data_IF_910907936515
#
_entry.id   IF_910907936515
#
_cell.length_a   1.000
_cell.length_b   1.000
_cell.length_c   1.000
_cell.angle_alpha   90.00
_cell.angle_beta   90.00
_cell.angle_gamma   90.00
#
_symmetry.space_group_name_H-M   'P 1'
#
loop_
_entity.id
_entity.type
_entity.pdbx_description
1 polymer ?
#
# COMPACT_ATOMS: atom_id res chain seq x y z
N UNK A 1 -53.22 19.28 42.60
CA UNK A 1 -52.23 19.55 41.39
C UNK A 1 -51.24 18.70 41.97
N UNK A 2 -50.79 17.65 41.39
CA UNK A 2 -50.03 16.52 41.15
C UNK A 2 -49.50 16.47 40.14
N UNK A 3 -48.45 17.08 39.49
CA UNK A 3 -47.43 17.19 38.33
C UNK A 3 -46.67 15.92 38.05
N UNK A 4 -47.30 14.68 37.18
CA UNK A 4 -46.68 13.70 36.82
C UNK A 4 -46.08 14.05 35.31
N UNK A 5 -45.13 13.58 35.53
CA UNK A 5 -44.06 13.92 33.63
C UNK A 5 -44.51 12.71 33.12
N UNK A 6 -44.72 12.61 32.08
CA UNK A 6 -45.17 11.17 30.79
C UNK A 6 -43.17 10.69 30.76
N UNK A 7 -42.92 9.92 31.13
CA UNK A 7 -41.86 8.79 30.63
C UNK A 7 -42.08 9.19 29.19
N UNK A 8 -41.30 9.37 28.09
CA UNK A 8 -41.67 8.24 26.70
C UNK A 8 -41.78 7.12 26.55
N UNK A 9 -42.51 6.67 25.67
CA UNK A 9 -42.74 4.80 25.38
C UNK A 9 -41.34 4.05 25.31
N UNK A 10 -40.85 3.57 25.01
CA UNK A 10 -39.95 2.31 24.67
C UNK A 10 -40.18 1.62 23.41
N UNK A 11 -41.28 2.08 22.91
CA UNK A 11 -41.19 1.83 21.41
C UNK A 11 -41.35 2.31 20.15
N UNK A 12 -40.85 3.66 20.63
CA UNK A 12 -40.18 4.15 19.60
C UNK A 12 -38.46 4.07 18.71
N UNK A 13 -37.82 2.96 19.85
CA UNK A 13 -36.24 2.56 19.08
C UNK A 13 -36.13 1.75 18.43
N UNK A 14 -37.27 1.37 17.67
CA UNK A 14 -37.28 -0.03 16.71
C UNK A 14 -37.08 0.36 15.55
N UNK A 15 -36.81 1.46 15.20
CA UNK A 15 -37.13 1.63 13.60
C UNK A 15 -35.75 2.59 12.60
N UNK A 16 -34.43 2.45 13.22
CA UNK A 16 -33.17 2.84 12.62
C UNK A 16 -32.18 1.68 12.60
N UNK A 17 -32.08 0.17 12.42
CA UNK A 17 -31.78 -0.34 12.23
C UNK A 17 -31.69 -1.31 11.17
N UNK A 18 -31.85 -0.70 9.53
CA UNK A 18 -31.87 -1.64 8.77
C UNK A 18 -30.39 -1.92 7.89
N UNK A 19 -29.83 -2.82 8.01
CA UNK A 19 -29.42 -3.57 6.72
C UNK A 19 -28.08 -3.22 6.64
N UNK A 20 -26.82 -3.28 7.08
CA UNK A 20 -25.65 -3.94 6.29
C UNK A 20 -25.30 -5.61 6.81
N UNK A 21 -26.03 -6.15 5.88
CA UNK A 21 -26.66 -7.53 5.53
C UNK A 21 -24.94 -7.88 4.97
N UNK A 22 -24.22 -8.02 5.23
CA UNK A 22 -23.00 -8.99 4.59
C UNK A 22 -23.57 -10.25 5.21
N UNK A 23 -23.53 -11.17 3.84
CA UNK A 23 -24.28 -12.39 3.85
C UNK A 23 -22.70 -13.19 4.21
N UNK A 24 -22.38 -13.05 5.76
CA UNK A 24 -21.00 -14.41 6.03
C UNK A 24 -22.11 -15.61 6.52
N UNK A 25 -22.06 -16.44 4.99
CA UNK A 25 -22.73 -17.55 4.91
C UNK A 25 -21.61 -18.35 4.93
N UNK A 26 -21.34 -19.50 6.08
CA UNK A 26 -20.13 -20.45 5.92
C UNK A 26 -20.08 -21.04 4.46
N UNK A 27 -19.27 -20.44 3.54
CA UNK A 27 -18.58 -20.99 2.34
C UNK A 27 -18.18 -22.50 2.50
N UNK A 28 -18.05 -23.25 1.88
CA UNK A 28 -16.92 -23.71 2.42
C UNK A 28 -15.76 -23.26 1.44
N UNK A 29 -14.96 -22.75 2.36
CA UNK A 29 -13.93 -22.15 1.67
C UNK A 29 -12.44 -22.41 1.09
N UNK A 30 -12.54 -23.86 1.59
CA UNK A 30 -12.13 -24.92 1.20
C UNK A 30 -12.26 -24.83 -0.91
N UNK A 31 -13.18 -24.79 -1.31
CA UNK A 31 -13.41 -25.06 -2.53
C UNK A 31 -12.47 -24.06 -3.57
N UNK A 32 -12.22 -22.89 -2.99
CA UNK A 32 -11.47 -22.09 -3.44
C UNK A 32 -9.91 -22.00 -3.19
N UNK A 33 -9.28 -22.47 -2.23
CA UNK A 33 -8.47 -22.33 -1.72
C UNK A 33 -7.64 -23.70 -1.93
N UNK A 34 -5.97 -23.14 -2.20
CA UNK A 34 -4.48 -23.97 -2.43
C UNK A 34 -4.15 -24.44 -0.51
N UNK A 35 -3.06 -25.97 -1.14
CA UNK A 35 -2.62 -26.35 0.16
C UNK A 35 -2.18 -25.61 1.11
N UNK A 36 -1.54 -24.30 0.63
CA UNK A 36 -0.51 -23.44 1.04
C UNK A 36 -1.89 -22.64 2.04
N UNK A 37 -2.97 -22.18 1.32
CA UNK A 37 -3.91 -21.38 2.38
C UNK A 37 -5.12 -22.02 3.21
N UNK A 38 -4.87 -23.48 3.60
CA UNK A 38 -5.81 -24.08 4.48
C UNK A 38 -5.78 -23.34 5.34
N UNK A 39 -6.29 -23.27 6.44
CA UNK A 39 -6.57 -22.21 7.57
C UNK A 39 -6.23 -21.08 7.73
N UNK A 40 -6.14 -20.35 6.00
CA UNK A 40 -6.65 -18.96 6.00
C UNK A 40 -8.04 -18.75 5.97
N UNK A 41 -8.16 -16.99 6.09
CA UNK A 41 -9.32 -16.37 5.70
C UNK A 41 -9.14 -15.96 3.96
N UNK A 42 -10.21 -16.03 3.19
CA UNK A 42 -10.12 -15.45 1.89
C UNK A 42 -10.14 -14.03 2.03
N UNK A 43 -8.60 -13.44 1.87
CA UNK A 43 -8.57 -11.48 2.08
C UNK A 43 -9.11 -11.14 1.23
N UNK A 44 -10.39 -10.77 0.68
CA UNK A 44 -11.36 -10.54 0.19
C UNK A 44 -12.06 -9.31 0.39
N UNK A 45 -12.03 -8.21 0.82
CA UNK A 45 -12.92 -7.13 1.60
C UNK A 45 -13.22 -5.84 -0.05
N UNK A 46 -13.49 -7.08 -0.84
CA UNK A 46 -14.38 -5.66 -1.93
C UNK A 46 -15.34 -4.68 -1.27
N UNK A 47 -14.65 -3.58 -1.42
CA UNK A 47 -15.91 -2.68 -1.68
C UNK A 47 -16.61 -2.38 -2.52
N UNK A 48 -18.25 -2.07 -2.36
CA UNK A 48 -19.26 -2.11 -3.51
C UNK A 48 -19.91 -0.96 -2.87
N UNK A 49 -20.03 0.25 -3.83
CA UNK A 49 -21.12 1.43 -3.43
C UNK A 49 -22.43 1.49 -3.54
N UNK A 50 -22.57 2.55 -3.00
CA UNK A 50 -24.49 2.42 -2.93
C UNK A 50 -25.02 2.18 -4.37
N UNK A 51 -24.74 2.25 -5.28
CA UNK A 51 -24.82 2.24 -6.65
C UNK A 51 -24.62 0.52 -6.98
N UNK A 52 -24.17 0.01 -6.39
CA UNK A 52 -23.79 -1.75 -6.67
C UNK A 52 -22.51 -1.64 -7.67
N UNK A 53 -21.54 -0.96 -7.63
CA UNK A 53 -20.49 -0.53 -8.28
C UNK A 53 -19.27 -0.96 -7.65
N UNK A 54 -18.28 -1.54 -8.22
CA UNK A 54 -16.88 -1.81 -7.22
C UNK A 54 -16.40 -0.29 -7.16
N UNK A 55 -15.87 0.32 -5.47
CA UNK A 55 -14.74 1.01 -5.39
C UNK A 55 -13.10 0.64 -4.94
N UNK A 56 -12.60 0.68 -6.50
CA UNK A 56 -11.23 0.17 -6.57
C UNK A 56 -10.73 0.97 -5.24
N UNK A 57 -9.73 0.13 -4.75
CA UNK A 57 -8.61 0.67 -3.43
C UNK A 57 -7.93 -0.60 -3.31
N UNK A 58 -6.91 -0.41 -2.51
CA UNK A 58 -5.46 -1.59 -1.98
C UNK A 58 -6.11 -2.51 -1.46
N UNK A 59 -7.34 -2.92 -0.96
CA UNK A 59 -8.20 -4.02 -0.62
C UNK A 59 -8.40 -4.73 -1.98
N UNK A 60 -8.81 -3.77 -2.87
CA UNK A 60 -9.03 -4.72 -4.34
C UNK A 60 -7.53 -5.53 -4.50
N UNK A 61 -6.49 -5.11 -4.79
CA UNK A 61 -5.20 -5.16 -4.64
C UNK A 61 -4.62 -6.71 -3.97
N UNK A 62 -5.20 -6.45 -2.69
CA UNK A 62 -5.13 -7.40 -1.79
C UNK A 62 -5.42 -8.82 -2.22
N UNK A 63 -7.22 -8.76 -2.86
CA UNK A 63 -7.72 -9.47 -2.95
C UNK A 63 -7.07 -10.42 -4.02
N UNK A 64 -6.75 -9.82 -5.17
CA UNK A 64 -6.08 -9.89 -5.92
C UNK A 64 -4.40 -11.12 -5.79
N UNK A 65 -3.82 -10.53 -5.38
CA UNK A 65 -2.17 -10.87 -4.36
C UNK A 65 -2.86 -12.15 -4.17
N UNK A 66 -4.06 -11.89 -2.80
CA UNK A 66 -4.03 -13.59 -2.21
C UNK A 66 -4.60 -14.25 -3.56
N UNK A 67 -5.32 -14.49 -4.38
CA UNK A 67 -5.74 -15.75 -4.89
C UNK A 67 -4.04 -16.07 -6.13
N UNK A 68 -3.54 -15.02 -6.72
CA UNK A 68 -2.11 -15.38 -7.53
C UNK A 68 -1.05 -15.93 -6.26
N UNK A 69 -1.46 -16.30 -4.92
CA UNK A 69 -0.23 -16.90 -4.02
C UNK A 69 -0.17 -17.84 -4.26
N UNK A 70 -1.64 -18.86 -4.73
CA UNK A 70 -1.80 -20.21 -5.08
C UNK A 70 -1.08 -20.78 -7.12
N UNK A 71 -0.52 -19.56 -7.38
CA UNK A 71 0.60 -19.72 -8.37
C UNK A 71 1.89 -20.17 -8.36
N UNK A 72 2.16 -21.86 -8.91
CA UNK A 72 3.37 -21.95 -8.10
C UNK A 72 2.36 -23.53 -7.58
N UNK A 73 2.35 -24.00 -7.16
CA UNK A 73 1.12 -25.04 -6.78
C UNK A 73 -0.30 -25.57 -7.61
N UNK A 74 -0.41 -24.34 -8.27
CA UNK A 74 -2.00 -24.27 -9.24
C UNK A 74 -1.13 -23.63 -10.27
N UNK A 75 -1.40 -24.24 -11.57
CA UNK A 75 -1.28 -23.43 -12.58
C UNK A 75 -2.46 -22.42 -12.56
N UNK A 76 -1.83 -21.24 -13.48
CA UNK A 76 -2.94 -19.63 -14.15
C UNK A 76 -4.11 -19.75 -14.56
N UNK A 77 -4.45 -21.22 -15.38
CA UNK A 77 -6.03 -21.28 -15.18
C UNK A 77 -6.90 -21.59 -14.18
N UNK A 78 -6.35 -22.66 -13.23
CA UNK A 78 -6.93 -23.07 -11.84
C UNK A 78 -6.84 -21.47 -10.91
N UNK A 79 -5.85 -21.09 -11.12
CA UNK A 79 -6.30 -19.83 -10.34
C UNK A 79 -7.04 -19.04 -10.59
N UNK A 80 -7.34 -18.45 -11.93
CA UNK A 80 -8.69 -18.01 -12.74
C UNK A 80 -9.72 -18.48 -12.29
N UNK A 81 -9.80 -19.41 -12.26
CA UNK A 81 -11.09 -20.52 -12.43
C UNK A 81 -11.90 -20.27 -10.89
N UNK A 82 -10.69 -20.36 -10.41
CA UNK A 82 -11.44 -20.08 -8.37
C UNK A 82 -11.48 -18.69 -7.92
N UNK A 83 -11.00 -17.76 -8.80
CA UNK A 83 -11.29 -16.01 -8.48
C UNK A 83 -12.49 -16.20 -9.16
N UNK A 84 -12.55 -16.68 -10.05
CA UNK A 84 -13.82 -16.61 -11.16
C UNK A 84 -15.39 -17.12 -10.49
N UNK A 85 -15.19 -18.19 -9.83
CA UNK A 85 -15.98 -18.48 -9.31
C UNK A 85 -16.16 -18.46 -7.67
N UNK A 86 -15.24 -17.73 -7.13
CA UNK A 86 -15.39 -16.94 -5.94
C UNK A 86 -16.06 -16.22 -6.09
N UNK A 87 -15.89 -14.82 -7.03
CA UNK A 87 -16.53 -14.19 -7.26
C UNK A 87 -18.01 -14.10 -7.95
N UNK A 88 -18.13 -15.17 -8.61
CA UNK A 88 -19.76 -15.31 -9.18
C UNK A 88 -20.52 -15.98 -7.60
N UNK A 89 -19.91 -16.22 -6.67
CA UNK A 89 -20.47 -16.81 -5.80
C UNK A 89 -20.98 -15.45 -4.67
N UNK A 90 -19.73 -15.01 -4.75
CA UNK A 90 -19.72 -13.42 -3.67
C UNK A 90 -20.61 -12.48 -4.13
N UNK A 91 -20.44 -11.70 -4.92
CA UNK A 91 -20.69 -10.47 -5.72
C UNK A 91 -21.71 -10.23 -6.92
N UNK A 92 -22.71 -9.90 -6.93
CA UNK A 92 -23.98 -9.67 -7.96
C UNK A 92 -23.48 -8.52 -8.84
N UNK A 93 -24.06 -8.55 -10.19
CA UNK A 93 -24.40 -7.35 -11.39
C UNK A 93 -24.36 -6.11 -10.92
N UNK A 94 -23.58 -4.94 -11.39
CA UNK A 94 -22.58 -5.01 -12.07
C UNK A 94 -21.55 -5.32 -11.63
N UNK A 95 -21.17 -5.04 -10.08
CA UNK A 95 -19.81 -5.15 -9.72
C UNK A 95 -19.06 -6.40 -9.98
N UNK A 96 -20.35 -7.90 -10.40
CA UNK A 96 -19.15 -8.56 -10.48
C UNK A 96 -18.80 -8.99 -11.82
N UNK A 97 -19.44 -8.26 -12.96
CA UNK A 97 -18.40 -8.22 -14.05
C UNK A 97 -17.34 -7.02 -14.34
N UNK A 98 -17.68 -5.84 -13.64
CA UNK A 98 -16.18 -5.33 -13.05
C UNK A 98 -14.84 -5.49 -12.70
N UNK A 99 -15.45 -6.34 -11.89
CA UNK A 99 -14.59 -7.29 -10.45
C UNK A 99 -13.29 -8.27 -11.84
N UNK A 100 -14.16 -9.30 -12.46
CA UNK A 100 -13.51 -10.05 -13.42
C UNK A 100 -13.07 -9.62 -14.65
N UNK A 101 -13.42 -8.25 -15.16
CA UNK A 101 -12.40 -7.46 -15.83
C UNK A 101 -11.29 -6.83 -15.64
N UNK A 102 -11.40 -6.06 -14.38
CA UNK A 102 -10.30 -5.58 -13.57
C UNK A 102 -9.24 -6.92 -13.08
N UNK A 103 -9.26 -7.70 -12.81
CA UNK A 103 -8.84 -8.99 -12.62
C UNK A 103 -8.05 -9.55 -13.70
N UNK A 104 -8.75 -9.61 -14.90
CA UNK A 104 -8.51 -10.02 -16.29
C UNK A 104 -7.20 -9.14 -16.94
N UNK A 105 -6.97 -7.67 -16.38
CA UNK A 105 -6.59 -6.37 -16.96
C UNK A 105 -5.25 -6.74 -15.78
N UNK A 106 -5.24 -6.74 -14.69
CA UNK A 106 -4.66 -7.43 -13.57
C UNK A 106 -3.65 -8.27 -13.52
N UNK A 107 -4.37 -9.72 -14.37
CA UNK A 107 -2.98 -11.01 -14.57
C UNK A 107 -2.05 -10.40 -15.67
N UNK A 108 -2.81 -9.36 -16.68
CA UNK A 108 -2.00 -8.83 -17.89
C UNK A 108 -0.67 -7.64 -17.54
N UNK A 109 -0.98 -7.32 -16.70
CA UNK A 109 0.01 -6.12 -15.96
C UNK A 109 1.50 -6.99 -15.34
N UNK A 110 0.76 -8.60 -14.49
CA UNK A 110 1.76 -9.31 -14.11
C UNK A 110 2.47 -9.51 -14.42
N UNK A 111 2.25 -10.37 -15.85
CA UNK A 111 2.37 -11.02 -16.69
C UNK A 111 3.80 -9.52 -17.49
N UNK A 112 3.25 -8.64 -17.58
CA UNK A 112 4.39 -7.48 -18.05
C UNK A 112 5.35 -6.98 -17.27
N UNK A 113 5.03 -7.13 -15.86
CA UNK A 113 6.30 -6.59 -14.83
C UNK A 113 7.28 -7.77 -14.93
N UNK A 114 6.76 -8.95 -15.22
CA UNK A 114 8.54 -10.07 -15.09
C UNK A 114 8.92 -9.79 -16.75
N UNK A 115 8.45 -8.81 -17.73
CA UNK A 115 9.15 -8.16 -18.84
C UNK A 115 9.98 -7.16 -18.54
N UNK A 116 10.20 -6.84 -17.47
CA UNK A 116 10.57 -5.36 -16.94
C UNK A 116 12.78 -6.04 -17.16
N UNK A 117 13.12 -5.40 -18.18
CA UNK A 117 14.34 -5.33 -18.21
C UNK A 117 15.19 -4.60 -16.75
N UNK A 118 16.28 -4.95 -16.20
CA UNK A 118 16.97 -4.78 -15.12
C UNK A 118 18.10 -3.59 -16.34
N UNK A 119 18.36 -1.80 -16.00
CA UNK A 119 18.59 -1.49 -15.83
C UNK A 119 20.03 -1.22 -15.64
N UNK A 120 20.90 -0.66 -16.90
CA UNK A 120 22.23 -0.82 -16.64
C UNK A 120 23.27 -0.36 -15.76
N UNK A 121 22.49 0.58 -14.70
CA UNK A 121 23.23 1.33 -14.00
C UNK A 121 23.45 0.13 -12.32
N UNK A 122 23.99 0.47 -11.68
CA UNK A 122 24.67 -0.16 -10.46
C UNK A 122 23.27 -0.15 -9.51
N UNK A 123 22.87 -1.56 -9.11
CA UNK A 123 21.78 -2.08 -8.28
C UNK A 123 21.55 -1.67 -6.99
N UNK A 124 22.52 -0.31 -6.84
CA UNK A 124 22.17 0.25 -5.48
C UNK A 124 21.92 1.54 -5.43
N UNK A 125 21.95 2.16 -7.14
CA UNK A 125 22.33 4.23 -7.45
C UNK A 125 20.58 3.93 -7.20
N UNK A 126 19.91 5.22 -7.01
CA UNK A 126 18.79 5.93 -6.92
C UNK A 126 18.24 5.39 -8.30
N UNK A 127 19.14 6.01 -9.48
CA UNK A 127 18.72 6.02 -10.83
C UNK A 127 18.14 4.36 -11.16
N UNK A 128 19.08 3.27 -10.65
CA UNK A 128 18.66 2.31 -11.07
C UNK A 128 16.89 2.10 -10.63
N UNK A 129 16.71 2.24 -9.07
CA UNK A 129 15.07 2.14 -8.67
C UNK A 129 14.42 3.02 -9.49
N UNK A 130 14.68 4.44 -9.72
CA UNK A 130 13.97 5.12 -10.47
C UNK A 130 13.62 4.92 -11.70
N UNK A 131 14.28 3.96 -12.59
CA UNK A 131 14.24 3.43 -14.21
C UNK A 131 13.39 2.56 -13.87
N UNK A 132 13.13 1.57 -12.78
CA UNK A 132 12.34 0.36 -12.52
C UNK A 132 11.16 1.09 -12.42
N UNK A 133 11.01 2.19 -11.18
CA UNK A 133 9.88 2.01 -10.86
C UNK A 133 8.92 2.71 -12.10
N UNK A 134 9.58 4.04 -12.71
CA UNK A 134 8.75 4.58 -13.77
C UNK A 134 8.45 3.67 -14.84
N UNK A 135 9.28 2.12 -15.02
CA UNK A 135 8.90 1.09 -15.98
C UNK A 135 7.29 0.94 -15.79
N UNK A 136 7.45 0.78 -14.41
CA UNK A 136 6.41 -0.06 -13.94
C UNK A 136 4.75 0.61 -13.62
N UNK A 137 5.09 2.26 -13.45
CA UNK A 137 4.26 3.34 -13.87
C UNK A 137 3.58 3.39 -15.23
N UNK A 138 4.57 3.71 -15.74
CA UNK A 138 4.17 3.16 -17.86
C UNK A 138 3.20 1.66 -17.89
N UNK A 139 3.73 0.72 -17.43
CA UNK A 139 2.73 -0.62 -17.78
C UNK A 139 1.18 -0.45 -17.00
N UNK A 140 1.42 0.06 -15.70
CA UNK A 140 0.29 0.39 -14.43
C UNK A 140 -0.95 1.51 -15.75
N UNK A 141 -0.72 2.46 -16.12
CA UNK A 141 -1.15 3.21 -17.48
C UNK A 141 -1.80 2.35 -18.58
N UNK A 142 -1.07 1.28 -19.47
CA UNK A 142 -1.36 0.38 -19.85
C UNK A 142 -3.06 -0.57 -20.23
N UNK A 143 -3.06 -0.73 -18.78
CA UNK A 143 -3.70 -1.45 -18.16
C UNK A 143 -5.12 -1.03 -17.06
N UNK A 144 -4.89 0.32 -16.48
CA UNK A 144 -5.65 0.80 -15.68
C UNK A 144 -5.76 2.48 -16.06
N UNK A 145 -6.99 2.34 -15.46
CA UNK A 145 -7.26 4.25 -15.50
C UNK A 145 -6.68 4.80 -14.45
N UNK A 146 -6.59 6.25 -14.37
CA UNK A 146 -6.05 7.39 -13.44
C UNK A 146 -6.48 6.37 -11.95
N UNK A 147 -8.00 6.81 -11.96
CA UNK A 147 -8.62 5.99 -10.39
C UNK A 147 -8.41 4.88 -9.76
N UNK A 148 -8.30 3.44 -11.29
CA UNK A 148 -7.81 2.43 -10.84
C UNK A 148 -6.38 2.16 -10.11
N UNK A 149 -5.92 3.36 -10.93
CA UNK A 149 -4.24 3.53 -10.55
C UNK A 149 -4.22 3.98 -9.27
N UNK A 150 -4.78 5.09 -8.76
CA UNK A 150 -4.64 5.40 -7.21
C UNK A 150 -5.60 4.39 -6.66
N UNK A 151 -6.54 3.98 -6.63
CA UNK A 151 -6.76 2.88 -5.83
C UNK A 151 -5.96 1.48 -5.62
N UNK A 152 -5.43 1.10 -6.53
CA UNK A 152 -4.90 0.17 -6.47
C UNK A 152 -3.17 -0.09 -5.78
N UNK A 153 -2.25 1.61 -6.05
CA UNK A 153 -1.39 1.25 -5.87
C UNK A 153 -1.07 2.75 -4.96
N UNK A 154 -1.98 3.26 -4.76
CA UNK A 154 -1.44 4.60 -3.96
C UNK A 154 -0.28 4.60 -2.67
N UNK A 155 -1.17 3.78 -1.89
CA UNK A 155 -0.56 3.24 -0.59
C UNK A 155 1.26 2.68 -0.95
N UNK A 156 1.05 1.91 -1.84
CA UNK A 156 2.42 1.67 -2.47
C UNK A 156 3.84 2.64 -3.18
N UNK A 157 3.09 3.83 -3.49
CA UNK A 157 3.58 4.70 -4.58
C UNK A 157 3.78 5.56 -3.12
N UNK A 158 3.33 5.95 -2.51
CA UNK A 158 3.33 7.06 -1.17
C UNK A 158 5.35 6.40 -0.91
N UNK A 159 5.54 4.86 -0.34
CA UNK A 159 6.45 4.68 0.19
C UNK A 159 7.69 4.07 -0.74
N UNK A 160 7.19 3.62 -2.04
CA UNK A 160 8.17 4.00 -3.67
C UNK A 160 8.60 5.38 -3.58
N UNK A 161 7.62 6.67 -3.40
CA UNK A 161 8.36 7.64 -3.95
C UNK A 161 9.08 8.24 -2.74
N UNK A 162 8.78 8.43 -1.43
CA UNK A 162 9.11 8.58 -0.53
C UNK A 162 10.98 8.00 -0.73
N UNK A 163 11.33 6.82 -0.49
CA UNK A 163 12.41 6.28 -0.60
C UNK A 163 12.79 6.44 -1.92
N UNK A 164 12.64 6.69 -3.19
CA UNK A 164 13.68 7.25 -4.06
C UNK A 164 13.54 8.97 -3.34
N UNK A 165 13.23 9.77 -3.49
CA UNK A 165 13.65 11.15 -2.48
C UNK A 165 14.63 10.98 -1.96
N UNK A 166 14.33 10.00 -0.68
CA UNK A 166 15.52 9.97 0.58
C UNK A 166 16.58 9.17 -0.15
N UNK A 167 16.70 8.23 -1.07
CA UNK A 167 17.65 8.21 -2.12
C UNK A 167 18.75 8.99 -2.49
N UNK A 168 18.22 9.66 -3.55
CA UNK A 168 18.32 11.35 -4.13
C UNK A 168 19.31 12.36 -3.41
N UNK A 169 18.26 12.34 -2.17
CA UNK A 169 19.04 13.23 -0.86
C UNK A 169 20.17 12.93 -0.71
N UNK A 170 20.58 11.51 0.20
CA UNK A 170 21.78 11.12 0.44
C UNK A 170 22.95 10.86 -0.76
N UNK A 171 22.20 10.67 -1.90
CA UNK A 171 23.16 10.51 -3.15
C UNK A 171 23.62 12.33 -3.54
N UNK A 172 23.18 12.81 -3.78
CA UNK A 172 23.21 14.45 -4.09
C UNK A 172 24.70 15.26 -3.31
N UNK A 173 25.66 14.61 -4.33
CA UNK A 173 27.05 15.49 -4.24
C UNK A 173 27.38 17.04 -3.73
N UNK A 174 26.10 17.86 -3.96
CA UNK A 174 26.34 19.47 -4.06
C UNK A 174 25.76 19.50 -2.72
N UNK A 175 24.99 18.37 -1.75
CA UNK A 175 24.58 18.84 -0.56
C UNK A 175 25.71 18.26 0.24
N UNK A 176 25.92 19.44 2.08
CA UNK A 176 26.37 19.04 2.98
C UNK A 176 25.27 18.13 3.70
N UNK A 177 26.20 17.43 4.81
CA UNK A 177 25.15 16.15 5.36
C UNK A 177 24.21 17.02 6.25
N UNK A 178 24.49 18.14 6.64
CA UNK A 178 23.41 18.86 7.21
C UNK A 178 22.47 19.28 6.99
N UNK A 179 22.38 20.00 5.30
CA UNK A 179 21.15 20.28 4.18
C UNK A 179 20.75 19.05 3.85
N UNK A 180 21.53 17.94 3.65
CA UNK A 180 20.99 16.41 3.61
C UNK A 180 19.98 16.14 4.80
N UNK A 181 20.25 15.93 6.06
CA UNK A 181 19.56 16.26 7.32
C UNK A 181 18.31 16.84 6.86
N UNK A 182 18.06 18.10 6.99
CA UNK A 182 16.88 19.21 6.66
C UNK A 182 16.36 18.68 5.52
N UNK A 183 16.76 18.28 4.38
CA UNK A 183 16.05 17.84 3.39
C UNK A 183 15.01 16.53 4.04
N UNK A 184 16.05 15.66 4.64
CA UNK A 184 15.37 14.01 4.81
C UNK A 184 14.50 14.15 5.88
N UNK A 185 14.54 15.25 6.87
CA UNK A 185 13.51 15.83 7.52
C UNK A 185 12.09 16.43 6.91
N UNK A 186 12.63 17.34 6.49
CA UNK A 186 10.84 17.94 5.60
C UNK A 186 10.75 16.34 4.97
N UNK A 187 11.34 16.26 4.53
CA UNK A 187 10.71 14.53 3.44
C UNK A 187 9.68 13.36 3.90
N UNK A 188 10.25 13.40 5.18
CA UNK A 188 9.67 12.36 6.02
C UNK A 188 8.44 13.40 6.70
N UNK A 189 8.39 14.71 6.92
CA UNK A 189 7.05 14.83 7.76
C UNK A 189 5.84 15.51 6.57
N UNK A 190 6.47 15.10 5.19
CA UNK A 190 5.35 15.46 4.21
C UNK A 190 4.69 13.53 4.14
N UNK A 191 5.10 12.80 5.04
CA UNK A 191 4.33 11.50 4.87
C UNK A 191 3.47 11.84 5.45
N UNK A 192 2.36 10.60 4.95
CA UNK A 192 1.16 10.83 6.25
C UNK A 192 0.96 10.14 7.15
N UNK A 193 0.29 10.24 8.51
CA UNK A 193 0.91 10.45 9.82
C UNK A 193 0.89 8.93 9.99
N UNK A 194 -0.24 7.61 9.60
CA UNK A 194 0.16 6.67 9.93
C UNK A 194 1.48 6.08 9.30
N UNK A 195 2.11 6.57 8.11
CA UNK A 195 3.40 6.21 8.01
C UNK A 195 4.75 6.99 8.38
N UNK A 196 4.14 7.84 8.53
CA UNK A 196 5.31 8.72 10.13
C UNK A 196 5.70 7.63 10.92
N UNK A 197 4.38 7.47 11.82
CA UNK A 197 4.35 6.38 13.04
C UNK A 197 5.11 5.20 12.85
N UNK A 198 4.68 4.86 11.73
CA UNK A 198 5.51 3.37 11.31
C UNK A 198 7.22 3.21 11.22
N UNK A 199 7.56 4.21 10.24
CA UNK A 199 8.64 4.47 9.48
C UNK A 199 9.62 5.34 10.50
N UNK A 200 9.30 5.99 11.78
CA UNK A 200 10.28 7.35 12.34
C UNK A 200 11.17 6.92 12.58
N UNK A 201 11.44 5.71 13.59
CA UNK A 201 12.53 5.01 14.38
C UNK A 201 13.15 4.13 13.16
N UNK A 202 12.90 3.40 12.69
CA UNK A 202 13.99 2.98 11.29
C UNK A 202 14.59 4.09 10.41
N UNK A 203 13.59 5.16 10.17
CA UNK A 203 14.28 5.91 9.03
C UNK A 203 15.13 7.22 9.74
N UNK A 204 14.50 7.68 11.02
CA UNK A 204 15.54 8.65 11.94
C UNK A 204 17.59 7.68 11.68
N UNK A 205 17.31 6.33 12.31
CA UNK A 205 18.39 5.49 13.00
C UNK A 205 19.52 5.44 11.09
N UNK A 206 18.87 4.90 10.23
CA UNK A 206 19.45 4.87 9.31
C UNK A 206 20.27 5.97 8.28
N UNK A 207 19.20 7.07 8.89
CA UNK A 207 19.94 8.31 8.27
C UNK A 207 21.15 8.74 8.82
N UNK A 208 20.75 8.78 11.03
CA UNK A 208 21.94 9.08 11.05
C UNK A 208 23.45 8.27 10.76
N UNK A 209 22.95 6.43 11.05
CA UNK A 209 23.65 6.13 10.97
C UNK A 209 25.25 6.09 9.58
N UNK A 210 24.27 6.60 8.32
CA UNK A 210 24.88 7.32 6.90
C UNK A 210 25.39 8.66 7.06
N UNK A 211 24.84 9.74 7.31
CA UNK A 211 25.07 10.76 7.30
C UNK A 211 26.56 10.97 8.30
N UNK A 212 26.58 9.93 9.48
CA UNK A 212 27.45 9.66 10.47
C UNK A 212 28.49 9.33 9.90
N UNK A 213 28.62 8.22 8.95
CA UNK A 213 29.53 7.96 8.42
C UNK A 213 30.12 8.64 7.02
N UNK A 214 29.17 9.74 6.64
CA UNK A 214 29.59 10.30 6.04
C UNK A 214 30.92 11.72 6.37
N UNK A 215 30.31 11.91 7.42
CA UNK A 215 31.11 13.05 7.66
C UNK A 215 32.06 12.41 8.50
N UNK A 216 32.18 10.98 9.16
CA UNK A 216 33.38 10.58 9.45
C UNK A 216 34.45 10.51 8.22
N UNK A 217 33.85 9.84 7.34
CA UNK A 217 35.00 9.64 6.36
C UNK A 217 35.92 10.47 5.40
N UNK A 218 35.36 11.88 5.52
CA UNK A 218 36.25 13.16 5.19
C UNK A 218 36.52 13.83 6.54
N UNK A 219 36.99 13.01 7.84
CA UNK A 219 37.41 13.64 9.05
C UNK A 219 36.71 14.76 9.71
N UNK A 220 35.41 14.91 9.32
CA UNK A 220 34.64 15.87 9.79
C UNK A 220 34.47 15.79 11.36
N UNK A 221 34.17 17.55 11.69
CA UNK A 221 34.47 18.03 13.44
C UNK A 221 33.27 17.29 13.81
N UNK A 222 33.67 16.91 15.41
CA UNK A 222 32.05 16.93 16.63
C UNK A 222 31.12 17.72 16.38
N UNK A 223 31.05 19.29 16.06
CA UNK A 223 30.55 20.12 15.63
C UNK A 223 29.18 19.92 14.86
N UNK A 224 29.97 19.59 13.76
CA UNK A 224 29.43 19.28 12.40
C UNK A 224 28.49 17.86 12.64
N UNK A 225 28.82 17.13 13.13
CA UNK A 225 28.11 15.94 13.92
C UNK A 225 27.17 16.24 15.00
N UNK A 226 27.32 17.03 15.80
CA UNK A 226 26.24 17.31 16.49
C UNK A 226 24.72 18.30 15.76
N UNK A 227 25.70 19.21 14.86
CA UNK A 227 24.43 19.86 14.07
C UNK A 227 23.72 18.81 12.94
N UNK A 228 24.11 18.53 12.29
CA UNK A 228 23.74 17.43 11.40
C UNK A 228 22.78 16.69 12.36
N UNK A 229 23.07 16.06 13.61
CA UNK A 229 21.82 15.05 14.37
C UNK A 229 21.10 16.11 14.95
N UNK A 230 21.12 17.09 15.10
CA UNK A 230 20.22 18.34 15.69
C UNK A 230 19.01 18.46 14.72
N UNK A 231 19.42 18.80 13.36
CA UNK A 231 18.72 19.40 12.15
C UNK A 231 17.94 17.86 11.61
N UNK A 232 18.49 16.81 11.96
CA UNK A 232 17.85 15.49 11.47
C UNK A 232 16.93 14.76 12.77
N UNK A 233 17.42 14.93 13.96
CA UNK A 233 16.05 14.38 14.85
C UNK A 233 15.38 15.51 15.54
N UNK A 234 16.29 16.63 16.09
CA UNK A 234 15.30 17.87 17.05
C UNK A 234 16.84 17.75 17.74
N UNK A 235 16.70 18.69 18.84
CA UNK A 235 17.92 18.74 19.94
C UNK A 235 17.65 18.13 21.10
N UNK A 236 16.22 17.26 21.25
CA UNK A 236 16.13 16.54 22.19
C UNK A 236 16.68 15.09 22.41
N UNK A 237 17.28 14.87 20.78
CA UNK A 237 17.52 13.48 20.68
C UNK A 237 18.74 13.39 20.42
N UNK A 238 19.89 14.61 20.62
CA UNK A 238 21.07 14.59 20.18
C UNK A 238 21.67 14.48 22.06
#
# INVERSE_FOLDING_TARGET
>A
SENTSPQPNQDEARLVATSQSTLNSPLNENTYLSKSQQDTQVNCQLKINSSQHLVVNSQTRDCFEYFITQYGESNLQQVKTHFEKFIQDQYLEPARSQIIDLWTRYLKYREQLAQIQPPQSKQQDQNYFQKIFSSIQDIRKRFFSASEIEGLFSTEDIYQNYTLDRMKILEDSSLSEIEKAKKLKERFEQLPEDWQENLQELSKLDDLHTLTKQIKARNGSAEELRQMRTALVGAEAT
#
